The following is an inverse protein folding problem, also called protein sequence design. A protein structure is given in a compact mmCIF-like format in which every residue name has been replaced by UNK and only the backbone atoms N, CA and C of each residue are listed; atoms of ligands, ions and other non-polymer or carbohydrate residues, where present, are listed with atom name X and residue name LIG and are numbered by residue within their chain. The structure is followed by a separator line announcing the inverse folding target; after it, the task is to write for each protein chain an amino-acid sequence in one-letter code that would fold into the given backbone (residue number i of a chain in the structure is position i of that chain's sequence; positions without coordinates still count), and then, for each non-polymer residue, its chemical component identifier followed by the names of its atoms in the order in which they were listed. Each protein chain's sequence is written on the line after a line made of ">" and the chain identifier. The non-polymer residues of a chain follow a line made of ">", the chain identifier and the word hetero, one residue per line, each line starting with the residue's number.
data_IF_096198618703
#
_entry.id   IF_096198618703
#
_cell.length_a   1.000
_cell.length_b   1.000
_cell.length_c   1.000
_cell.angle_alpha   90.00
_cell.angle_beta   90.00
_cell.angle_gamma   90.00
#
_symmetry.space_group_name_H-M   'P 1'
#
loop_
_entity.id
_entity.type
_entity.pdbx_description
1 polymer ?
#
# COMPACT_ATOMS: atom_id res chain seq x y z
N UNK A 1 21.69 35.27 73.19
CA UNK A 1 22.41 33.80 72.96
C UNK A 1 21.01 32.79 73.14
N UNK A 2 21.04 31.99 72.70
CA UNK A 2 20.02 30.63 72.10
C UNK A 2 18.37 30.96 72.00
N UNK A 3 17.99 30.47 70.86
CA UNK A 3 18.59 29.41 69.98
C UNK A 3 16.81 29.23 68.79
N UNK A 4 17.14 29.21 67.46
CA UNK A 4 15.87 28.70 66.52
C UNK A 4 15.57 27.60 67.24
N UNK A 5 13.91 27.56 67.18
CA UNK A 5 12.87 26.52 66.98
C UNK A 5 12.69 26.40 65.57
N UNK A 6 12.71 26.78 64.64
CA UNK A 6 12.28 26.23 63.56
C UNK A 6 11.21 24.61 63.44
N UNK A 7 10.25 25.16 64.01
CA UNK A 7 9.05 23.60 63.76
C UNK A 7 9.13 23.20 62.17
N UNK A 8 9.82 22.64 61.29
CA UNK A 8 9.40 21.53 60.39
C UNK A 8 8.47 20.80 61.07
N UNK A 9 6.96 21.27 60.55
CA UNK A 9 5.68 20.12 59.98
C UNK A 9 6.08 19.90 58.57
N UNK A 10 6.79 18.85 58.36
CA UNK A 10 6.76 17.55 57.63
C UNK A 10 5.35 17.56 57.64
N UNK A 11 4.71 17.66 56.59
CA UNK A 11 3.55 17.31 56.19
C UNK A 11 3.80 15.99 55.38
N UNK A 12 4.00 14.68 56.05
CA UNK A 12 3.85 13.37 55.20
C UNK A 12 2.30 13.35 54.82
N UNK A 13 2.14 13.55 53.77
CA UNK A 13 0.91 14.06 52.75
C UNK A 13 0.75 13.41 51.46
N UNK A 14 1.21 12.19 51.29
CA UNK A 14 1.41 11.10 49.90
C UNK A 14 1.62 9.87 49.61
N UNK A 15 1.42 9.16 50.85
CA UNK A 15 1.73 7.88 50.77
C UNK A 15 0.40 7.11 51.09
N UNK A 16 -0.69 7.75 52.05
CA UNK A 16 -1.68 7.07 52.62
C UNK A 16 -2.94 6.73 51.73
N UNK A 17 -3.34 7.85 50.89
CA UNK A 17 -4.49 7.71 49.70
C UNK A 17 -3.59 6.83 48.58
N UNK A 18 -2.66 6.99 48.51
CA UNK A 18 -2.49 6.13 47.22
C UNK A 18 -2.31 4.33 47.26
N UNK A 19 -1.98 3.63 48.70
CA UNK A 19 -2.26 2.51 48.50
C UNK A 19 -3.79 2.49 49.29
N UNK A 20 -4.26 3.63 49.25
CA UNK A 20 -5.91 2.99 49.96
C UNK A 20 -6.63 2.97 48.11
N UNK A 21 -6.25 4.14 47.65
CA UNK A 21 -6.94 3.66 45.78
C UNK A 21 -6.70 2.27 45.58
N UNK A 22 -5.34 1.79 45.63
CA UNK A 22 -5.06 0.77 44.95
C UNK A 22 -5.87 -0.59 45.59
N UNK A 23 -6.07 0.05 46.95
CA UNK A 23 -6.56 -1.22 47.48
C UNK A 23 -8.36 -1.39 47.22
N UNK A 24 -8.95 -0.04 46.67
CA UNK A 24 -9.91 0.21 46.41
C UNK A 24 -10.22 -0.23 44.86
N UNK A 25 -9.45 -0.31 44.30
CA UNK A 25 -9.32 -0.69 42.81
C UNK A 25 -9.19 -2.46 42.92
N UNK A 26 -8.32 -2.91 43.44
CA UNK A 26 -8.61 -4.63 43.94
C UNK A 26 -10.08 -5.08 44.47
N UNK A 27 -10.96 -3.88 45.27
CA UNK A 27 -11.35 -4.69 45.81
C UNK A 27 -13.26 -4.88 44.38
N UNK A 28 -12.67 -4.04 43.79
CA UNK A 28 -13.92 -4.59 42.66
C UNK A 28 -14.31 -6.12 42.77
N UNK A 29 -15.09 -7.22 42.67
CA UNK A 29 -15.44 -8.37 42.43
C UNK A 29 -14.88 -8.88 41.19
N UNK A 30 -14.78 -8.09 39.79
CA UNK A 30 -14.03 -9.01 38.64
C UNK A 30 -12.58 -8.81 38.58
N UNK A 31 -11.95 -7.96 39.39
CA UNK A 31 -10.63 -7.53 39.72
C UNK A 31 -10.51 -8.87 40.47
N UNK A 32 -11.19 -9.13 41.74
CA UNK A 32 -10.81 -10.36 42.39
C UNK A 32 -10.75 -11.31 42.08
N UNK A 33 -11.82 -11.74 41.04
CA UNK A 33 -12.02 -13.00 40.24
C UNK A 33 -10.91 -12.98 39.24
N UNK A 34 -10.23 -12.63 38.87
CA UNK A 34 -9.22 -12.09 37.81
C UNK A 34 -7.92 -12.47 38.27
N UNK A 35 -7.80 -12.01 39.91
CA UNK A 35 -6.45 -12.10 40.44
C UNK A 35 -6.49 -13.41 41.02
N UNK A 36 -8.15 -14.21 41.51
CA UNK A 36 -7.79 -15.51 41.77
C UNK A 36 -7.85 -16.36 40.68
N UNK A 37 -8.06 -16.58 39.61
CA UNK A 37 -7.33 -17.32 38.31
C UNK A 37 -5.81 -17.06 38.00
N UNK A 38 -5.25 -15.79 38.09
CA UNK A 38 -3.74 -15.80 37.86
C UNK A 38 -3.43 -16.63 39.44
N UNK A 39 -3.50 -16.61 40.29
CA UNK A 39 -2.80 -17.34 41.51
C UNK A 39 -3.23 -18.75 41.75
N UNK A 40 -4.35 -18.95 40.73
CA UNK A 40 -4.55 -20.52 40.50
C UNK A 40 -3.34 -21.01 39.34
N UNK A 41 -3.10 -20.00 38.80
CA UNK A 41 -2.04 -20.78 37.47
C UNK A 41 -3.34 -20.65 36.31
N UNK A 42 -4.56 -20.62 36.11
CA UNK A 42 -5.22 -20.24 34.53
C UNK A 42 -4.89 -18.90 33.92
N UNK A 43 -4.07 -18.92 33.61
CA UNK A 43 -3.25 -17.86 33.18
C UNK A 43 -4.45 -17.21 31.93
N UNK A 44 -4.79 -18.00 30.90
CA UNK A 44 -5.71 -17.48 29.71
C UNK A 44 -6.78 -17.07 30.51
N UNK A 45 -7.93 -17.13 31.24
CA UNK A 45 -8.97 -17.19 32.12
C UNK A 45 -8.41 -15.43 32.75
N UNK A 46 -7.22 -15.51 33.40
CA UNK A 46 -6.60 -14.34 34.47
C UNK A 46 -6.64 -13.08 33.36
N UNK A 47 -6.12 -13.12 31.86
CA UNK A 47 -5.92 -12.37 30.79
C UNK A 47 -7.29 -12.01 30.46
N UNK A 48 -8.12 -12.98 30.11
CA UNK A 48 -9.28 -12.62 29.77
C UNK A 48 -10.36 -11.62 30.46
N UNK A 49 -9.99 -11.76 32.08
CA UNK A 49 -10.91 -11.55 33.16
C UNK A 49 -10.35 -10.02 33.36
N UNK A 50 -9.28 -9.82 33.30
CA UNK A 50 -8.66 -8.45 33.33
C UNK A 50 -8.58 -7.66 32.08
N UNK A 51 -8.66 -8.41 30.75
CA UNK A 51 -9.14 -7.47 30.12
C UNK A 51 -10.80 -6.60 30.34
N UNK A 52 -11.44 -7.78 30.66
CA UNK A 52 -13.13 -7.71 31.03
C UNK A 52 -12.93 -5.82 32.67
N UNK A 53 -11.57 -5.87 32.93
CA UNK A 53 -11.88 -5.42 34.14
C UNK A 53 -11.70 -3.91 33.34
N UNK A 54 -10.71 -4.00 32.52
CA UNK A 54 -10.25 -3.17 31.56
C UNK A 54 -11.43 -2.26 30.53
N UNK A 55 -12.11 -2.97 30.69
CA UNK A 55 -13.90 -2.70 29.66
C UNK A 55 -14.49 -2.24 30.55
N UNK A 56 -14.45 -2.13 31.61
CA UNK A 56 -15.61 -1.63 33.24
C UNK A 56 -15.27 -0.62 33.27
N UNK A 57 -13.47 -0.44 33.75
CA UNK A 57 -12.62 0.11 34.66
C UNK A 57 -11.40 0.95 33.16
N UNK A 58 -11.95 1.88 32.54
CA UNK A 58 -10.55 1.65 31.52
C UNK A 58 -9.18 2.47 31.92
N UNK A 59 -9.51 3.39 33.64
CA UNK A 59 -8.79 3.78 33.84
C UNK A 59 -7.86 3.42 35.08
N UNK A 60 -8.34 1.72 35.17
CA UNK A 60 -7.71 0.68 36.47
C UNK A 60 -6.37 0.93 36.38
N UNK A 61 -5.41 1.55 36.98
CA UNK A 61 -4.18 1.10 36.29
C UNK A 61 -3.60 -0.04 37.16
N UNK A 62 -4.27 -0.45 38.46
CA UNK A 62 -3.86 -1.73 39.15
C UNK A 62 -3.85 -3.21 37.95
N UNK A 63 -5.01 -2.96 37.20
CA UNK A 63 -5.26 -4.26 36.19
C UNK A 63 -4.66 -3.79 34.82
N UNK A 64 -4.28 -3.00 34.39
CA UNK A 64 -3.05 -2.58 33.09
C UNK A 64 -1.73 -3.17 33.28
N UNK A 65 -1.56 -2.66 35.06
CA UNK A 65 -0.27 -3.31 35.22
C UNK A 65 -0.12 -4.97 35.78
N UNK A 66 -1.24 -5.74 36.09
CA UNK A 66 -0.99 -7.26 36.06
C UNK A 66 -1.84 -7.60 34.84
N UNK A 67 -2.13 -6.99 33.89
CA UNK A 67 -2.07 -7.69 32.60
C UNK A 67 -0.82 -7.36 31.59
N UNK A 68 -0.67 -6.43 32.10
CA UNK A 68 0.98 -6.01 31.45
C UNK A 68 2.27 -7.85 31.76
N UNK A 69 1.97 -7.70 32.64
CA UNK A 69 2.69 -8.47 33.63
C UNK A 69 2.57 -10.15 32.96
N UNK A 70 1.38 -10.52 33.32
CA UNK A 70 0.54 -11.51 32.23
C UNK A 70 1.14 -11.51 30.85
N UNK A 71 1.04 -10.95 30.27
CA UNK A 71 1.21 -10.97 28.87
C UNK A 71 2.58 -11.14 28.51
N UNK A 72 3.72 -9.96 29.29
CA UNK A 72 5.26 -10.55 29.37
C UNK A 72 5.38 -11.52 29.84
N UNK A 73 5.08 -12.17 30.96
CA UNK A 73 5.86 -13.25 31.18
C UNK A 73 5.23 -14.81 30.84
N UNK A 74 3.94 -14.72 30.31
CA UNK A 74 3.36 -15.99 30.34
C UNK A 74 3.12 -15.89 28.37
N UNK A 75 2.70 -15.17 28.06
CA UNK A 75 1.78 -15.11 26.51
C UNK A 75 3.24 -14.44 25.85
N UNK A 76 4.39 -14.21 26.20
CA UNK A 76 5.68 -13.72 25.46
C UNK A 76 5.10 -12.05 24.52
N UNK A 77 3.49 -11.74 24.89
CA UNK A 77 2.84 -10.64 23.89
C UNK A 77 3.85 -8.97 24.33
N UNK A 78 4.92 -9.09 24.20
CA UNK A 78 5.82 -7.68 24.53
C UNK A 78 5.04 -6.45 23.74
N UNK A 79 4.78 -6.51 23.10
CA UNK A 79 3.60 -5.50 22.15
C UNK A 79 2.29 -5.17 23.21
N UNK A 80 1.65 -6.15 23.42
CA UNK A 80 0.63 -5.78 24.77
C UNK A 80 1.46 -5.33 25.74
N UNK A 81 2.03 -5.90 26.33
CA UNK A 81 2.73 -5.82 27.95
C UNK A 81 3.48 -4.48 28.10
N UNK A 82 4.04 -3.57 26.97
CA UNK A 82 4.22 -2.46 26.72
C UNK A 82 3.35 -1.46 26.83
N UNK A 83 2.38 -1.90 26.01
CA UNK A 83 1.04 -0.63 25.57
C UNK A 83 0.79 -0.50 27.21
N UNK A 84 0.21 -2.21 27.95
CA UNK A 84 -0.19 -2.00 29.15
C UNK A 84 0.76 -1.05 30.34
N UNK A 85 1.70 -1.45 30.07
CA UNK A 85 2.92 -0.48 30.94
C UNK A 85 2.89 1.08 31.18
N UNK A 86 2.86 1.62 29.80
CA UNK A 86 2.88 2.92 29.46
C UNK A 86 1.83 3.41 29.87
N UNK A 87 0.50 2.80 29.36
CA UNK A 87 -0.67 2.94 30.22
C UNK A 87 -0.75 3.44 32.22
N UNK A 88 -0.70 2.18 32.41
CA UNK A 88 -0.05 2.56 33.91
C UNK A 88 0.70 3.58 34.38
N UNK A 89 2.10 3.88 33.50
CA UNK A 89 3.10 4.97 33.72
C UNK A 89 2.44 5.98 33.24
N UNK A 90 1.24 6.56 32.65
CA UNK A 90 0.49 7.67 31.85
C UNK A 90 -0.45 8.28 33.65
N UNK A 91 -1.33 6.93 33.88
CA UNK A 91 -1.73 6.97 35.01
C UNK A 91 -1.28 7.09 36.07
N UNK A 92 -0.33 6.75 36.05
CA UNK A 92 0.68 6.78 37.63
C UNK A 92 2.03 7.35 37.36
N UNK A 93 2.61 8.36 36.92
CA UNK A 93 4.25 8.92 36.70
C UNK A 93 4.89 8.33 37.82
N UNK A 94 4.46 8.92 39.40
CA UNK A 94 5.01 8.90 40.54
C UNK A 94 4.77 7.83 41.39
N UNK A 95 4.90 6.36 40.79
CA UNK A 95 4.63 5.77 41.35
C UNK A 95 5.29 4.59 41.75
N UNK A 96 6.04 3.80 42.71
CA UNK A 96 7.29 3.38 43.33
C UNK A 96 7.34 2.40 42.32
N UNK A 97 6.16 1.89 41.68
CA UNK A 97 5.92 0.86 40.56
C UNK A 97 6.51 1.49 39.57
N UNK A 98 6.88 2.67 39.01
CA UNK A 98 6.80 2.95 38.17
C UNK A 98 8.64 2.85 37.51
N UNK A 99 9.50 2.72 38.05
CA UNK A 99 10.92 2.15 38.25
C UNK A 99 10.81 0.44 37.44
N UNK A 100 9.83 -0.10 38.04
CA UNK A 100 9.78 -1.62 38.01
C UNK A 100 9.36 -1.55 36.10
N UNK A 101 7.96 -0.90 36.43
CA UNK A 101 7.31 -0.62 35.09
C UNK A 101 8.00 -0.45 33.36
N UNK A 102 9.35 0.66 33.90
CA UNK A 102 10.11 1.17 32.99
C UNK A 102 11.04 0.04 32.30
N UNK A 103 11.74 -0.78 33.65
CA UNK A 103 12.59 -1.81 33.40
C UNK A 103 11.48 -3.13 32.51
N UNK A 104 10.84 -3.40 32.81
CA UNK A 104 10.14 -4.37 32.45
C UNK A 104 9.71 -4.28 30.75
N UNK A 105 9.64 -2.73 30.82
CA UNK A 105 9.41 -2.29 29.47
C UNK A 105 10.54 -1.95 28.67
N UNK A 106 11.26 -2.04 29.07
CA UNK A 106 12.53 -2.43 28.62
C UNK A 106 13.21 -3.78 28.03
N UNK A 107 13.11 -4.51 29.22
CA UNK A 107 13.29 -5.74 28.64
C UNK A 107 12.33 -6.33 27.61
N UNK A 108 11.23 -6.24 27.54
CA UNK A 108 10.02 -6.50 26.76
C UNK A 108 10.55 -5.47 25.38
N UNK A 109 10.77 -4.60 25.36
CA UNK A 109 11.18 -3.94 23.79
C UNK A 109 12.49 -4.95 23.17
N UNK A 110 14.19 -5.58 24.27
CA UNK A 110 14.50 -6.01 23.87
C UNK A 110 13.73 -7.34 23.27
N UNK A 111 12.84 -8.46 23.72
CA UNK A 111 12.91 -9.16 23.30
C UNK A 111 11.83 -9.72 22.21
N UNK A 112 11.59 -8.30 22.26
CA UNK A 112 10.56 -7.71 20.77
C UNK A 112 11.31 -7.52 19.56
N UNK A 113 12.19 -7.30 19.68
CA UNK A 113 13.45 -6.57 18.49
C UNK A 113 13.23 -7.96 17.73
N UNK A 114 14.00 -9.46 18.34
CA UNK A 114 14.25 -10.79 17.15
C UNK A 114 12.99 -10.91 17.01
N UNK A 115 11.77 -10.83 17.31
CA UNK A 115 10.69 -11.80 17.19
C UNK A 115 10.20 -10.80 15.73
N UNK A 116 10.15 -9.53 15.47
CA UNK A 116 9.83 -9.01 14.41
C UNK A 116 10.68 -8.88 13.38
N UNK A 117 12.35 -9.15 13.38
CA UNK A 117 13.32 -9.23 12.72
C UNK A 117 12.97 -10.92 12.13
N UNK A 118 12.51 -11.67 13.02
CA UNK A 118 12.65 -12.78 12.46
C UNK A 118 11.04 -13.08 11.73
N UNK A 119 10.18 -12.30 11.68
CA UNK A 119 8.73 -12.14 11.13
C UNK A 119 8.81 -11.04 10.04
N UNK A 120 9.70 -10.06 9.82
CA UNK A 120 10.27 -9.42 8.69
C UNK A 120 10.87 -10.40 7.91
N UNK A 121 11.87 -11.00 8.63
CA UNK A 121 12.88 -11.85 7.69
C UNK A 121 11.97 -13.24 7.08
N UNK A 122 11.23 -13.56 7.66
CA UNK A 122 10.11 -14.99 6.46
C UNK A 122 9.45 -14.29 5.74
N UNK A 123 8.85 -13.14 6.13
CA UNK A 123 7.94 -12.52 5.01
C UNK A 123 8.85 -11.88 3.79
N UNK A 124 10.20 -11.43 3.79
CA UNK A 124 11.24 -10.94 2.62
C UNK A 124 12.04 -12.26 2.43
N UNK A 125 12.26 -13.51 2.63
CA UNK A 125 12.46 -14.77 2.73
C UNK A 125 11.70 -14.98 0.87
N UNK A 126 10.74 -14.74 0.66
CA UNK A 126 9.76 -15.15 -0.27
C UNK A 126 10.33 -13.91 -1.40
N UNK A 127 11.02 -12.85 -0.74
CA UNK A 127 11.93 -11.99 -2.75
C UNK A 127 13.33 -12.25 -1.66
N UNK A 128 14.18 -13.62 -1.98
CA UNK A 128 15.54 -13.23 -1.65
C UNK A 128 16.14 -12.52 -2.73
N UNK A 129 17.18 -11.68 -1.70
CA UNK A 129 18.36 -11.11 -2.51
C UNK A 129 18.78 -11.72 -3.88
N UNK A 130 18.94 -12.88 -4.16
CA UNK A 130 19.16 -13.92 -4.83
C UNK A 130 18.40 -13.74 -6.29
N UNK A 131 16.95 -13.54 -6.08
CA UNK A 131 15.74 -13.28 -6.58
C UNK A 131 15.86 -11.76 -7.39
N UNK A 132 16.50 -10.86 -6.41
CA UNK A 132 15.90 -9.40 -7.11
C UNK A 132 17.19 -8.94 -8.15
N UNK A 133 18.33 -9.48 -7.65
CA UNK A 133 19.33 -9.80 -8.44
C UNK A 133 19.06 -10.22 -9.72
N UNK A 134 18.38 -11.55 -10.07
CA UNK A 134 18.38 -12.22 -10.90
C UNK A 134 17.51 -11.65 -11.89
N UNK A 135 16.29 -10.60 -11.11
CA UNK A 135 15.11 -9.97 -12.11
C UNK A 135 16.07 -8.76 -12.78
N UNK A 136 16.96 -8.16 -11.69
CA UNK A 136 17.52 -6.93 -12.19
C UNK A 136 18.45 -7.39 -13.90
N UNK A 137 18.98 -8.65 -13.24
CA UNK A 137 20.13 -8.97 -14.67
C UNK A 137 19.50 -9.24 -15.85
N UNK A 138 17.74 -10.32 -15.48
CA UNK A 138 16.90 -9.87 -17.01
C UNK A 138 16.28 -9.19 -17.18
N UNK A 139 15.63 -7.99 -16.47
CA UNK A 139 15.37 -6.65 -16.71
C UNK A 139 16.62 -5.86 -17.77
N UNK A 140 17.76 -5.99 -17.29
CA UNK A 140 18.57 -5.22 -17.75
C UNK A 140 19.45 -5.91 -19.51
N UNK A 141 19.16 -7.43 -19.52
CA UNK A 141 19.01 -8.04 -20.90
C UNK A 141 17.87 -7.28 -21.26
N UNK A 142 16.66 -7.70 -20.69
CA UNK A 142 15.88 -7.25 -21.73
C UNK A 142 15.85 -5.75 -22.16
N UNK A 143 16.14 -4.31 -21.85
CA UNK A 143 16.52 -3.39 -21.96
C UNK A 143 17.71 -3.38 -23.38
N UNK A 144 18.71 -4.08 -23.08
CA UNK A 144 19.91 -3.85 -24.04
C UNK A 144 19.50 -4.69 -25.53
N UNK A 145 18.42 -5.70 -25.31
CA UNK A 145 17.83 -6.26 -26.49
C UNK A 145 17.00 -4.97 -27.20
N UNK A 146 16.24 -4.53 -26.19
CA UNK A 146 15.00 -3.49 -27.10
C UNK A 146 15.49 -2.39 -27.91
N UNK A 147 16.72 -1.86 -26.92
CA UNK A 147 17.54 -0.86 -27.66
C UNK A 147 17.97 -1.21 -29.19
N UNK A 148 18.60 -2.79 -28.96
CA UNK A 148 19.40 -2.90 -30.17
C UNK A 148 18.46 -3.14 -31.54
N UNK A 149 16.87 -3.71 -30.95
CA UNK A 149 15.75 -4.04 -31.87
C UNK A 149 15.43 -2.72 -32.52
N UNK A 150 15.19 -1.51 -31.31
CA UNK A 150 15.39 -0.05 -31.59
C UNK A 150 16.22 0.35 -32.73
N UNK A 151 17.35 -0.22 -32.51
CA UNK A 151 18.10 0.67 -33.43
C UNK A 151 17.72 0.32 -34.73
N UNK A 152 17.86 -1.10 -34.85
CA UNK A 152 17.92 -1.42 -36.68
C UNK A 152 16.27 -1.20 -36.88
N UNK A 153 15.23 -1.31 -36.17
CA UNK A 153 14.06 -0.65 -37.22
C UNK A 153 14.18 0.98 -37.47
N UNK A 154 14.87 1.97 -36.49
CA UNK A 154 15.53 3.41 -36.71
C UNK A 154 16.07 3.44 -38.08
N UNK A 155 16.89 2.31 -38.42
CA UNK A 155 17.60 2.50 -39.72
C UNK A 155 17.03 1.74 -40.76
N UNK A 156 16.06 1.05 -40.61
CA UNK A 156 15.12 0.39 -41.48
C UNK A 156 13.76 1.75 -41.94
N UNK A 157 13.92 2.42 -41.11
CA UNK A 157 12.78 3.59 -41.10
C UNK A 157 13.49 4.49 -42.12
N UNK A 158 14.52 5.14 -41.62
CA UNK A 158 15.67 5.75 -42.38
C UNK A 158 15.92 5.53 -44.20
N UNK A 159 15.65 4.33 -44.42
CA UNK A 159 15.90 3.70 -45.56
C UNK A 159 14.63 3.70 -46.28
N UNK A 160 13.50 3.69 -45.49
CA UNK A 160 12.30 3.34 -46.28
C UNK A 160 11.62 4.88 -46.58
N UNK A 161 11.91 5.71 -45.58
CA UNK A 161 12.51 7.64 -46.00
C UNK A 161 12.63 7.88 -47.31
N UNK A 162 13.91 7.24 -47.33
CA UNK A 162 15.17 7.58 -48.17
C UNK A 162 14.15 7.13 -49.73
N UNK A 163 13.63 5.60 -49.35
CA UNK A 163 13.20 5.55 -51.09
C UNK A 163 11.63 6.16 -51.20
N UNK A 164 10.93 6.92 -49.92
CA UNK A 164 9.58 7.33 -50.78
C UNK A 164 10.17 8.99 -50.89
N UNK A 165 11.03 9.35 -50.24
CA UNK A 165 11.76 10.19 -51.07
C UNK A 165 12.30 11.09 -52.40
N UNK A 166 12.73 9.56 -52.59
CA UNK A 166 13.27 9.55 -54.09
C UNK A 166 12.13 9.03 -54.72
N UNK A 167 10.80 8.45 -54.69
CA UNK A 167 9.70 8.16 -55.26
C UNK A 167 9.15 9.19 -55.88
N UNK A 168 8.92 10.02 -54.85
CA UNK A 168 8.36 11.79 -54.81
C UNK A 168 9.23 12.39 -55.88
N UNK A 169 10.07 12.38 -55.61
CA UNK A 169 10.58 13.12 -56.64
C UNK A 169 11.14 12.71 -58.49
N UNK A 170 10.87 11.68 -58.33
CA UNK A 170 10.33 11.00 -59.80
C UNK A 170 8.86 11.54 -60.26
N UNK A 171 7.73 10.56 -59.32
CA UNK A 171 6.66 11.17 -59.31
C UNK A 171 6.64 12.46 -59.66
N UNK A 172 7.06 13.26 -59.16
CA UNK A 172 6.93 14.87 -59.72
C UNK A 172 7.39 15.61 -60.93
N UNK A 173 8.70 14.50 -61.22
CA UNK A 173 9.43 14.75 -62.58
C UNK A 173 8.69 14.41 -63.79
N UNK A 174 7.83 13.12 -63.43
CA UNK A 174 6.90 12.31 -64.66
C UNK A 174 5.41 13.34 -64.59
N UNK A 175 5.18 14.14 -63.76
CA UNK A 175 4.12 14.83 -63.45
C UNK A 175 4.48 16.27 -64.58
N UNK A 176 5.67 16.56 -64.49
CA UNK A 176 6.07 17.56 -65.10
C UNK A 176 6.01 17.36 -66.69
N UNK A 177 6.85 16.25 -66.99
CA UNK A 177 7.19 15.47 -68.50
C UNK A 177 5.62 15.63 -68.82
N UNK A 178 4.53 15.22 -67.92
CA UNK A 178 3.14 14.84 -69.05
C UNK A 178 2.44 16.06 -69.20
N UNK A 179 2.92 17.33 -67.89
CA UNK A 179 2.23 18.22 -68.39
C UNK A 179 2.97 19.49 -69.41
N UNK A 180 4.49 19.42 -69.85
CA UNK A 180 5.13 19.81 -70.84
C UNK A 180 4.59 18.83 -72.35
N UNK A 181 4.35 17.28 -72.03
CA UNK A 181 3.49 17.19 -73.49
C UNK A 181 2.28 17.39 -73.69
N UNK A 182 1.75 17.57 -72.78
CA UNK A 182 -0.05 17.73 -72.85
C UNK A 182 0.15 19.61 -73.34
N UNK A 183 0.79 20.74 -73.36
CA UNK A 183 0.99 21.90 -73.38
C UNK A 183 1.26 21.24 -75.39
N UNK A 184 2.50 20.56 -75.48
CA UNK A 184 2.51 20.64 -77.08
C UNK A 184 1.73 19.55 -77.59
N UNK A 185 0.55 19.22 -77.29
CA UNK A 185 -0.55 18.83 -78.27
C UNK A 185 -1.59 19.99 -77.71
N UNK A 186 -1.78 20.77 -77.06
CA UNK A 186 -2.96 21.78 -77.36
C UNK A 186 -2.61 22.66 -78.65
N UNK A 187 -1.30 22.88 -78.85
CA UNK A 187 -0.68 23.80 -79.96
C UNK A 187 -0.49 22.50 -81.17
N UNK A 188 -0.86 21.62 -81.33
CA UNK A 188 -1.00 20.76 -82.55
C UNK A 188 -2.38 20.69 -82.91
N UNK A 189 -3.05 21.05 -83.81
CA UNK A 189 -4.14 20.66 -84.64
C UNK A 189 -4.56 19.10 -84.50
N UNK A 190 -5.27 18.90 -84.02
CA UNK A 190 -6.51 17.86 -84.32
C UNK A 190 -5.55 16.21 -85.33
N UNK A 191 -5.93 15.57 -84.52
CA UNK A 191 -5.73 14.18 -85.11
C UNK A 191 -5.63 13.05 -83.88
N UNK A 192 -6.86 12.61 -83.38
CA UNK A 192 -6.90 11.80 -81.91
C UNK A 192 -6.53 10.03 -82.49
N UNK A 193 -5.06 9.53 -81.62
CA UNK A 193 -5.18 7.96 -81.74
C UNK A 193 -5.23 7.85 -80.39
N UNK A 194 -6.93 7.26 -79.65
CA UNK A 194 -6.94 6.92 -78.42
C UNK A 194 -5.94 5.75 -78.59
N UNK A 195 -5.09 5.69 -77.74
CA UNK A 195 -4.42 4.48 -77.11
C UNK A 195 -5.43 3.98 -75.70
N UNK A 196 -6.21 3.08 -75.98
CA UNK A 196 -7.33 2.47 -75.02
C UNK A 196 -7.08 2.33 -73.91
N UNK A 197 -7.69 2.61 -73.03
CA UNK A 197 -7.36 2.51 -71.15
C UNK A 197 -7.53 1.06 -70.71
N UNK A 198 -7.64 -0.24 -71.31
CA UNK A 198 -7.58 -0.98 -71.47
C UNK A 198 -6.01 -1.76 -71.50
N UNK A 199 -5.35 -1.07 -72.53
CA UNK A 199 -4.02 -1.20 -72.76
C UNK A 199 -3.11 -1.14 -71.24
N UNK A 200 -2.89 0.12 -71.01
CA UNK A 200 -2.45 0.71 -69.93
C UNK A 200 -2.60 0.61 -68.88
N UNK A 201 -3.76 -0.07 -68.70
CA UNK A 201 -4.09 -0.69 -67.35
C UNK A 201 -3.80 -2.66 -67.39
N UNK A 202 -3.82 -3.03 -68.50
CA UNK A 202 -3.29 -4.30 -68.57
C UNK A 202 -1.47 -4.09 -68.45
N UNK A 203 -0.59 -3.46 -68.83
CA UNK A 203 0.61 -3.16 -68.44
C UNK A 203 1.05 -2.94 -66.95
N UNK A 204 0.57 -1.79 -66.62
CA UNK A 204 0.05 -1.27 -64.93
C UNK A 204 0.45 -2.57 -64.12
N UNK A 205 -1.20 -3.59 -64.08
CA UNK A 205 -0.65 -4.98 -63.67
C UNK A 205 0.02 -5.81 -63.97
N UNK A 206 0.91 -6.23 -65.11
CA UNK A 206 2.09 -7.09 -65.47
C UNK A 206 3.31 -6.41 -64.58
N UNK A 207 2.97 -4.92 -64.52
CA UNK A 207 4.48 -4.48 -63.23
C UNK A 207 3.97 -4.82 -61.81
N UNK A 208 3.17 -4.38 -61.35
CA UNK A 208 2.40 -4.85 -60.02
C UNK A 208 2.86 -6.31 -59.74
N UNK A 209 2.86 -7.53 -60.94
CA UNK A 209 3.07 -8.80 -60.48
C UNK A 209 4.78 -9.08 -60.49
N UNK A 210 5.70 -8.88 -61.22
CA UNK A 210 6.91 -8.75 -61.32
C UNK A 210 7.52 -7.96 -59.84
N UNK A 211 7.02 -7.70 -59.16
CA UNK A 211 7.47 -6.82 -57.30
C UNK A 211 7.68 -8.07 -56.72
N UNK A 212 9.21 -8.66 -56.38
CA UNK A 212 8.90 -9.48 -55.35
C UNK A 212 8.27 -9.60 -53.97
N UNK A 213 7.38 -10.40 -53.90
CA UNK A 213 6.92 -10.69 -52.65
C UNK A 213 7.84 -10.47 -51.40
N UNK A 214 7.51 -8.78 -50.55
CA UNK A 214 8.14 -8.95 -49.75
C UNK A 214 8.74 -10.35 -48.40
N UNK A 215 10.06 -10.73 -48.77
CA UNK A 215 10.82 -11.81 -47.95
C UNK A 215 10.22 -12.09 -46.12
N UNK A 216 9.62 -10.90 -46.00
CA UNK A 216 9.44 -9.92 -44.26
C UNK A 216 8.57 -10.72 -43.61
N UNK A 217 6.85 -10.63 -44.43
CA UNK A 217 5.82 -10.37 -43.53
C UNK A 217 5.78 -12.40 -43.42
N UNK A 218 5.73 -13.43 -43.69
CA UNK A 218 5.81 -14.22 -43.41
C UNK A 218 6.65 -14.97 -42.47
N UNK A 219 7.74 -14.73 -42.69
CA UNK A 219 9.37 -14.88 -41.91
C UNK A 219 9.24 -14.30 -40.38
N UNK A 220 8.59 -12.66 -40.60
CA UNK A 220 7.92 -11.74 -39.30
C UNK A 220 6.87 -12.39 -38.37
N UNK A 221 6.10 -13.17 -39.20
CA UNK A 221 4.53 -13.95 -38.49
C UNK A 221 5.18 -14.90 -37.90
N UNK A 222 5.92 -16.06 -38.57
CA UNK A 222 6.75 -17.06 -37.68
C UNK A 222 7.48 -16.97 -36.76
N UNK A 223 8.61 -16.33 -36.69
CA UNK A 223 9.15 -15.75 -35.12
C UNK A 223 8.26 -14.84 -34.38
N UNK A 224 7.18 -14.29 -34.88
CA UNK A 224 6.34 -13.79 -34.06
C UNK A 224 5.01 -14.55 -33.22
N UNK A 225 5.26 -15.69 -33.65
CA UNK A 225 4.50 -16.92 -33.21
C UNK A 225 5.30 -17.57 -32.67
N UNK A 226 6.50 -17.71 -32.75
CA UNK A 226 7.62 -18.38 -31.79
C UNK A 226 8.11 -17.67 -30.81
N UNK A 227 8.53 -16.64 -30.82
CA UNK A 227 8.55 -15.75 -29.85
C UNK A 227 7.09 -15.68 -28.53
N UNK A 228 5.91 -15.94 -29.00
CA UNK A 228 4.58 -15.69 -28.28
C UNK A 228 4.47 -17.57 -27.53
N UNK A 229 5.20 -18.23 -28.80
CA UNK A 229 4.85 -19.48 -28.34
C UNK A 229 6.09 -20.06 -26.53
N UNK A 230 7.13 -19.60 -27.02
CA UNK A 230 8.33 -19.11 -25.91
C UNK A 230 7.60 -18.35 -24.70
N UNK A 231 7.05 -17.24 -24.78
CA UNK A 231 6.23 -16.57 -23.92
C UNK A 231 5.27 -17.32 -22.90
N UNK A 232 4.16 -18.10 -23.72
CA UNK A 232 3.16 -19.31 -22.90
C UNK A 232 3.99 -19.96 -22.46
N UNK A 233 5.24 -20.68 -22.60
CA UNK A 233 5.73 -21.39 -21.72
C UNK A 233 6.48 -20.75 -20.50
N UNK A 234 6.77 -19.68 -20.46
CA UNK A 234 7.24 -18.92 -19.32
C UNK A 234 6.05 -18.34 -18.82
N UNK A 235 5.09 -19.14 -18.16
CA UNK A 235 4.04 -18.49 -17.44
C UNK A 235 3.49 -17.22 -17.61
N UNK A 236 2.21 -16.86 -17.22
CA UNK A 236 1.38 -15.70 -17.38
C UNK A 236 2.56 -14.17 -17.19
N UNK A 237 2.34 -13.46 -18.36
CA UNK A 237 2.76 -12.51 -18.43
C UNK A 237 2.54 -11.42 -17.39
N UNK A 238 4.02 -10.30 -16.93
CA UNK A 238 3.52 -9.84 -15.43
C UNK A 238 2.48 -8.21 -15.68
N UNK A 239 1.66 -8.12 -14.81
CA UNK A 239 0.52 -6.93 -15.22
C UNK A 239 1.44 -5.72 -15.37
N UNK A 240 0.30 -4.83 -16.04
CA UNK A 240 1.10 -3.91 -16.97
C UNK A 240 2.07 -2.66 -16.21
N UNK A 241 2.94 -2.55 -16.48
CA UNK A 241 4.41 -1.80 -15.63
C UNK A 241 3.72 -0.53 -15.22
N UNK A 242 3.37 -0.42 -13.95
CA UNK A 242 3.04 1.03 -13.37
C UNK A 242 3.98 2.33 -13.61
N UNK A 243 3.29 3.00 -14.13
CA UNK A 243 3.81 4.47 -14.60
C UNK A 243 4.85 4.67 -12.86
N UNK A 244 5.81 5.00 -13.78
CA UNK A 244 6.91 5.75 -12.47
C UNK A 244 6.16 6.42 -11.49
N UNK A 245 5.72 6.09 -9.89
CA UNK A 245 5.05 7.49 -9.50
C UNK A 245 6.19 8.49 -9.60
N UNK A 246 5.61 9.71 -9.63
CA UNK A 246 7.03 10.64 -9.52
C UNK A 246 7.54 10.39 -8.38
N UNK A 247 9.00 11.41 -8.50
CA UNK A 247 9.86 11.59 -7.42
C UNK A 247 10.16 11.31 -5.86
N UNK A 248 11.42 9.72 -6.30
CA UNK A 248 12.06 9.28 -5.17
C UNK A 248 12.90 10.70 -4.84
N UNK A 249 12.58 11.07 -3.28
CA UNK A 249 12.96 12.47 -2.80
C UNK A 249 14.70 11.89 -2.73
N UNK A 250 15.63 12.72 -3.03
CA UNK A 250 17.31 12.37 -3.28
C UNK A 250 17.89 12.23 -2.12
N UNK A 251 18.69 11.26 -1.67
CA UNK A 251 19.65 11.12 -0.59
C UNK A 251 19.69 12.22 0.27
N UNK A 252 19.93 13.47 -0.61
CA UNK A 252 20.23 14.25 0.22
C UNK A 252 18.84 15.44 1.06
N UNK A 253 18.03 15.36 0.10
CA UNK A 253 16.57 15.72 1.39
C UNK A 253 16.17 14.54 2.19
N UNK A 254 16.69 13.47 2.07
CA UNK A 254 16.08 12.37 3.33
C UNK A 254 17.26 12.47 4.30
N UNK A 255 18.63 13.06 4.30
CA UNK A 255 19.50 13.21 5.45
C UNK A 255 19.38 14.43 6.05
N UNK A 256 19.06 15.73 5.00
CA UNK A 256 18.38 16.79 5.68
C UNK A 256 17.20 16.65 6.56
N UNK A 257 16.36 16.33 6.26
CA UNK A 257 15.05 15.95 7.06
C UNK A 257 15.11 15.05 8.01
N UNK A 258 16.07 13.78 8.42
CA UNK A 258 16.50 13.05 9.40
C UNK A 258 17.40 14.31 10.40
N UNK A 259 18.29 14.84 10.01
CA UNK A 259 18.71 15.91 10.51
C UNK A 259 18.23 17.20 11.38
N UNK A 260 17.15 17.24 10.46
CA UNK A 260 16.06 18.10 10.94
C UNK A 260 15.59 17.47 12.74
N UNK A 261 15.42 16.46 12.76
CA UNK A 261 14.88 15.95 13.32
C UNK A 261 15.23 15.49 14.59
N UNK A 262 16.76 15.01 14.17
CA UNK A 262 17.48 14.92 15.24
C UNK A 262 17.85 16.48 16.39
N UNK A 263 18.07 17.43 15.68
CA UNK A 263 18.50 19.10 16.15
C UNK A 263 17.19 19.60 16.55
N UNK A 264 16.23 19.21 16.40
CA UNK A 264 15.09 20.21 17.11
C UNK A 264 14.61 21.53 16.39
N UNK A 265 15.57 21.85 15.58
CA UNK A 265 15.50 23.41 14.80
C UNK A 265 15.46 23.68 13.48
N UNK A 266 14.01 24.21 12.82
CA UNK A 266 14.12 24.24 11.53
C UNK A 266 15.25 25.20 10.75
N UNK A 267 15.19 24.70 9.87
CA UNK A 267 16.18 25.43 8.85
C UNK A 267 14.86 26.69 8.32
N UNK A 268 15.51 27.66 8.72
CA UNK A 268 14.52 29.26 8.37
C UNK A 268 14.41 29.22 6.80
N UNK A 269 12.85 29.38 6.26
CA UNK A 269 13.10 29.79 4.95
C UNK A 269 13.03 30.77 5.02
N UNK A 270 13.29 31.69 4.62
CA UNK A 270 13.23 33.48 3.61
C UNK A 270 12.14 33.17 3.07
N UNK A 271 11.35 34.27 3.83
CA UNK A 271 9.51 34.54 3.49
C UNK A 271 9.78 35.83 2.92
N UNK A 272 9.48 36.16 1.51
CA UNK A 272 9.15 37.11 0.49
C UNK A 272 7.57 37.48 1.13
N UNK A 273 7.30 38.66 1.13
CA UNK A 273 5.57 38.92 1.66
C UNK A 273 4.28 39.12 0.58
N UNK A 274 3.54 38.63 1.42
CA UNK A 274 1.85 39.12 0.20
C UNK A 274 0.92 38.66 0.83
N UNK A 275 0.28 39.03 2.02
CA UNK A 275 -1.29 39.61 2.37
C UNK A 275 -2.28 38.28 2.60
N UNK A 276 -3.37 38.59 2.88
CA UNK A 276 -3.51 38.64 4.66
C UNK A 276 -4.99 37.93 5.06
N UNK A 277 -4.94 37.60 6.16
CA UNK A 277 -5.70 36.95 6.88
C UNK A 277 -7.68 37.17 6.62
N UNK A 278 -7.93 36.30 7.09
CA UNK A 278 -9.44 36.40 7.13
C UNK A 278 -9.73 35.40 8.61
N UNK A 279 -9.89 35.87 9.42
CA UNK A 279 -11.09 36.31 10.80
C UNK A 279 -11.26 35.09 11.19
N UNK A 280 -10.92 34.88 12.67
CA UNK A 280 -11.49 33.86 13.56
C UNK A 280 -12.15 35.10 13.90
N UNK A 281 -13.60 34.61 14.75
CA UNK A 281 -14.78 34.66 16.27
C UNK A 281 -15.53 33.97 16.27
N UNK A 282 -16.06 33.27 17.36
CA UNK A 282 -15.74 32.67 18.72
C UNK A 282 -16.54 31.63 18.83
N UNK A 283 -16.35 30.92 20.13
CA UNK A 283 -16.88 30.21 20.93
C UNK A 283 -18.44 30.64 21.49
N UNK A 284 -19.72 29.84 21.86
CA UNK A 284 -20.52 29.73 23.01
C UNK A 284 -21.53 29.52 22.62
N UNK A 285 -22.44 28.18 23.55
CA UNK A 285 -22.37 27.54 24.42
C UNK A 285 -23.37 26.43 25.00
N UNK A 286 -23.23 25.97 25.65
CA UNK A 286 -24.23 25.20 26.75
C UNK A 286 -25.29 23.89 25.92
N UNK A 287 -25.73 23.16 26.43
CA UNK A 287 -25.95 22.05 27.59
C UNK A 287 -27.02 20.73 27.21
N UNK A 288 -26.44 19.60 27.88
CA UNK A 288 -26.75 18.38 28.34
C UNK A 288 -27.89 17.85 28.26
N UNK A 289 -28.04 16.42 28.52
CA UNK A 289 -28.48 15.22 28.30
C UNK A 289 -28.90 14.44 27.07
N UNK A 290 -27.98 13.08 27.23
CA UNK A 290 -28.65 11.77 28.28
C UNK A 290 -28.85 10.63 27.14
N UNK A 291 -28.79 9.33 27.45
CA UNK A 291 -29.18 8.51 26.60
C UNK A 291 -28.60 7.18 26.19
N UNK A 292 -28.03 6.42 26.62
CA UNK A 292 -27.40 5.04 26.11
C UNK A 292 -28.85 4.27 26.44
N UNK A 293 -28.99 3.12 25.34
CA UNK A 293 -27.39 2.28 25.70
C UNK A 293 -27.41 1.89 24.58
N UNK A 294 -26.17 1.59 24.06
CA UNK A 294 -25.45 0.33 22.98
C UNK A 294 -26.05 -1.22 23.26
N UNK A 295 -26.50 -2.08 22.30
CA UNK A 295 -26.86 -2.92 21.90
C UNK A 295 -25.22 -4.00 21.42
N UNK A 296 -24.12 -4.21 22.17
CA UNK A 296 -23.27 -5.27 21.98
C UNK A 296 -23.69 -6.33 21.91
N UNK A 297 -23.69 -7.46 21.39
CA UNK A 297 -24.11 -8.62 21.53
C UNK A 297 -23.39 -9.63 19.90
N UNK A 298 -22.04 -9.14 19.82
CA UNK A 298 -21.32 -10.31 19.86
C UNK A 298 -19.96 -11.12 20.22
N UNK A 299 -20.56 -12.16 21.06
CA UNK A 299 -20.06 -13.14 21.75
C UNK A 299 -20.67 -14.69 21.45
N UNK A 300 -20.90 -15.15 20.66
CA UNK A 300 -21.04 -16.72 20.78
C UNK A 300 -20.54 -17.22 19.47
N UNK A 301 -19.44 -17.58 19.94
CA UNK A 301 -18.56 -18.63 18.89
C UNK A 301 -17.22 -19.02 20.27
N UNK A 302 -17.76 -20.61 20.99
CA UNK A 302 -16.97 -21.49 20.97
C UNK A 302 -18.02 -22.75 20.77
N UNK A 303 -17.73 -23.34 19.50
CA UNK A 303 -17.80 -24.72 19.64
C UNK A 303 -19.41 -25.72 19.37
N UNK A 304 -19.61 -26.21 18.31
CA UNK A 304 -20.05 -27.17 17.45
C UNK A 304 -20.41 -27.37 16.11
N UNK A 305 -20.36 -27.81 15.42
CA UNK A 305 -19.23 -29.23 15.13
C UNK A 305 -19.38 -29.75 13.76
N UNK A 306 -18.71 -30.94 13.42
CA UNK A 306 -18.36 -31.52 12.14
C UNK A 306 -19.75 -31.74 11.48
N UNK A 307 -19.51 -31.33 10.15
CA UNK A 307 -19.75 -32.33 8.43
C UNK A 307 -19.66 -31.64 7.59
N UNK A 308 -18.83 -32.86 6.85
CA UNK A 308 -18.85 -32.75 5.02
C UNK A 308 -20.02 -31.76 4.57
N UNK A 309 -19.50 -31.35 3.31
CA UNK A 309 -19.64 -31.55 1.98
C UNK A 309 -18.76 -31.29 1.00
N UNK A 310 -18.62 -31.70 -0.39
CA UNK A 310 -17.99 -30.92 -1.33
C UNK A 310 -18.75 -30.41 -2.12
N UNK A 311 -18.59 -29.40 -3.25
CA UNK A 311 -18.23 -29.27 -4.19
C UNK A 311 -17.20 -28.27 -5.15
N UNK A 312 -16.89 -28.25 -6.24
CA UNK A 312 -15.69 -27.20 -6.68
C UNK A 312 -16.04 -26.28 -7.37
N UNK A 313 -15.20 -25.52 -7.58
CA UNK A 313 -15.10 -24.59 -8.56
C UNK A 313 -14.50 -22.77 -8.11
N UNK A 314 -13.27 -22.85 -8.42
CA UNK A 314 -12.00 -21.65 -8.87
C UNK A 314 -11.90 -21.37 -7.47
N UNK A 315 -10.18 -21.22 -6.81
CA UNK A 315 -9.41 -20.85 -6.21
C UNK A 315 -8.89 -19.20 -6.61
N UNK A 316 -9.88 -18.11 -5.82
CA UNK A 316 -8.97 -17.04 -5.95
C UNK A 316 -8.45 -17.18 -4.19
N UNK A 317 -7.24 -17.42 -3.44
CA UNK A 317 -6.73 -16.67 -2.51
C UNK A 317 -7.26 -15.51 -1.74
N UNK A 318 -7.66 -15.13 -0.93
CA UNK A 318 -8.10 -14.44 -0.33
C UNK A 318 -7.11 -13.06 0.28
N UNK A 319 -6.95 -12.03 -0.99
CA UNK A 319 -5.76 -11.33 -0.52
C UNK A 319 -6.06 -10.15 0.31
N UNK A 320 -4.75 -9.80 1.11
CA UNK A 320 -5.70 -8.82 1.82
C UNK A 320 -4.43 -7.43 1.63
N UNK A 321 -5.75 -6.04 1.59
CA UNK A 321 -5.25 -5.22 1.63
C UNK A 321 -4.74 -3.94 2.71
N UNK A 322 -4.17 -3.30 2.40
CA UNK A 322 -4.38 -2.01 3.61
C UNK A 322 -4.76 -0.88 2.93
N UNK A 323 -5.59 -0.29 3.39
CA UNK A 323 -6.52 0.62 3.34
C UNK A 323 -5.44 1.85 3.14
N UNK A 324 -5.79 3.05 1.72
CA UNK A 324 -4.79 4.08 1.91
C UNK A 324 -5.92 5.47 2.47
N UNK A 325 -5.02 6.56 2.49
CA UNK A 325 -6.01 7.93 2.74
C UNK A 325 -6.65 7.96 1.54
N UNK A 326 -7.62 8.09 1.47
CA UNK A 326 -9.08 8.26 0.60
C UNK A 326 -9.48 7.22 -0.68
N UNK A 327 -9.33 6.04 0.54
CA UNK A 327 -10.13 4.69 -0.52
C UNK A 327 -10.77 4.41 0.26
N UNK A 328 -12.41 4.31 -0.71
CA UNK A 328 -13.28 3.87 -0.53
C UNK A 328 -13.46 2.03 -1.04
N UNK A 329 -14.86 1.43 -0.21
CA UNK A 329 -14.80 0.41 -0.85
C UNK A 329 -14.97 0.10 -2.12
N UNK A 330 -15.59 1.01 -2.42
CA UNK A 330 -16.20 0.87 -4.62
C UNK A 330 -14.66 1.08 -4.78
N UNK A 331 -13.61 2.43 -4.95
CA UNK A 331 -12.38 2.57 -5.02
C UNK A 331 -11.64 1.28 -5.03
N UNK A 332 -11.79 0.52 -3.94
CA UNK A 332 -10.86 -0.80 -3.94
C UNK A 332 -11.57 -1.75 -4.95
N UNK A 333 -13.26 -1.56 -4.77
CA UNK A 333 -13.31 -2.61 -5.54
C UNK A 333 -12.89 -2.33 -7.17
N UNK A 334 -13.17 -1.43 -7.92
CA UNK A 334 -12.84 -0.92 -8.96
C UNK A 334 -11.21 -1.08 -9.17
N UNK A 335 -10.43 -1.09 -8.46
CA UNK A 335 -9.01 -1.48 -8.35
C UNK A 335 -8.94 -3.01 -8.75
N UNK A 336 -9.40 -3.55 -7.52
CA UNK A 336 -9.12 -4.90 -8.29
C UNK A 336 -9.76 -6.01 -8.90
N UNK A 337 -11.24 -5.74 -9.02
CA UNK A 337 -12.12 -6.49 -9.82
C UNK A 337 -12.36 -5.84 -11.00
N UNK A 338 -11.84 -4.33 -11.08
CA UNK A 338 -12.11 -3.82 -12.29
C UNK A 338 -13.63 -3.32 -12.40
N UNK A 339 -14.55 -3.21 -11.32
CA UNK A 339 -16.39 -2.99 -11.07
C UNK A 339 -16.01 -2.58 -9.78
N UNK A 340 -16.24 -1.25 -9.64
CA UNK A 340 -16.43 -0.32 -8.28
C UNK A 340 -18.45 -1.02 -7.94
N UNK A 341 -18.79 -1.97 -8.52
CA UNK A 341 -20.32 -2.49 -8.13
C UNK A 341 -19.74 -3.84 -7.08
N UNK A 342 -18.56 -4.19 -7.52
CA UNK A 342 -18.46 -5.43 -6.97
C UNK A 342 -18.50 -5.36 -5.24
N UNK A 343 -18.30 -3.64 -4.23
CA UNK A 343 -17.91 -3.13 -3.27
C UNK A 343 -18.46 -4.20 -2.40
N UNK A 344 -19.90 -5.00 -2.72
CA UNK A 344 -20.81 -5.40 -1.63
C UNK A 344 -19.55 -6.95 -1.55
N UNK A 345 -19.33 -7.62 -2.31
CA UNK A 345 -18.81 -8.70 -1.76
C UNK A 345 -17.54 -8.23 -0.89
N UNK A 346 -16.76 -7.22 -1.08
CA UNK A 346 -15.64 -6.76 -0.36
C UNK A 346 -16.31 -6.21 1.46
N UNK A 347 -17.35 -6.22 1.52
CA UNK A 347 -17.76 -5.63 2.40
C UNK A 347 -18.71 -6.65 3.25
N UNK A 348 -19.47 -7.85 2.33
CA UNK A 348 -19.59 -9.06 2.90
C UNK A 348 -18.43 -10.03 3.64
N UNK A 349 -17.15 -10.31 3.07
CA UNK A 349 -15.76 -10.63 3.23
C UNK A 349 -15.76 -9.84 4.33
N UNK A 350 -15.55 -8.68 5.12
CA UNK A 350 -15.50 -8.16 5.87
C UNK A 350 -16.39 -7.28 7.10
N UNK A 351 -17.07 -8.06 7.10
CA UNK A 351 -18.71 -7.60 8.17
C UNK A 351 -18.10 -7.37 9.60
N UNK A 352 -16.57 -8.60 9.80
CA UNK A 352 -16.45 -8.53 11.13
C UNK A 352 -15.39 -7.59 11.50
N UNK A 353 -14.88 -7.00 10.36
CA UNK A 353 -13.62 -5.75 10.61
C UNK A 353 -13.83 -4.35 10.00
N UNK A 354 -15.16 -3.77 9.57
CA UNK A 354 -15.16 -3.08 8.63
C UNK A 354 -16.55 -2.57 9.86
N UNK A 355 -17.00 -1.28 10.08
CA UNK A 355 -18.17 -0.55 11.07
C UNK A 355 -19.51 -0.70 9.95
N UNK A 356 -20.84 -1.40 9.90
CA UNK A 356 -21.85 -1.37 9.63
C UNK A 356 -22.16 -0.51 8.92
N UNK A 357 -21.60 0.57 8.53
CA UNK A 357 -21.86 2.01 7.69
C UNK A 357 -20.81 1.19 6.32
N UNK A 358 -19.97 0.11 6.27
CA UNK A 358 -19.28 -0.24 4.98
C UNK A 358 -18.45 0.51 5.06
N UNK A 359 -17.81 1.95 6.37
CA UNK A 359 -16.87 3.30 6.28
C UNK A 359 -15.76 2.31 6.58
N UNK A 360 -14.06 2.28 5.60
CA UNK A 360 -13.09 2.27 5.92
C UNK A 360 -12.21 3.57 6.21
N UNK A 361 -11.39 3.07 7.00
CA UNK A 361 -10.14 3.98 7.63
C UNK A 361 -8.91 3.83 6.80
N UNK A 362 -8.28 4.28 6.52
CA UNK A 362 -6.89 4.48 6.19
C UNK A 362 -5.63 3.95 7.35
N UNK A 363 -5.24 2.77 6.83
CA UNK A 363 -4.61 1.77 7.59
C UNK A 363 -5.11 0.77 8.03
N UNK A 364 -6.25 0.56 7.70
CA UNK A 364 -7.53 -0.76 7.79
C UNK A 364 -7.02 -1.75 6.95
N UNK A 365 -6.68 -2.90 7.75
CA UNK A 365 -6.25 -4.05 6.37
C UNK A 365 -7.95 -4.84 6.41
N UNK A 366 -8.22 -4.56 4.97
CA UNK A 366 -9.22 -5.71 4.80
C UNK A 366 -8.90 -6.97 3.52
N UNK A 367 -10.22 -7.95 3.08
CA UNK A 367 -9.74 -9.02 2.23
C UNK A 367 -10.93 -8.55 1.50
N UNK A 368 -9.77 -8.70 0.63
CA UNK A 368 -10.32 -8.73 -0.95
C UNK A 368 -10.45 -10.29 -1.46
N UNK A 369 -11.87 -10.78 -1.46
CA UNK A 369 -12.20 -11.64 -1.94
C UNK A 369 -11.59 -12.40 -3.40
#
# INVERSE_FOLDING_TARGET
>A
MWILICAAFLAGCGGSGIADAERNERGSALYRKAFAAEQSGDIKEAVRLFNKVLIDEPRSFSAHFQLATLLQDHEADYFGAIYHYRQYLALRPESEKGTLAQDRIRIAEQMLAPQILKKVGDSVQGLTQAHLLKENERLNLAITTLQGEKSVLLEGQAKTDKELAALRTDNERLRDLLRKMRVTETDGTAAGTTISAREAGAVARQAAAEVPAPTDAQTLRALREEAQALAREGGKPPPPVRKPLADVPSTESVLKKVEERLTGVPAREERAPGQPAKSAKPVSGAAAQEGHPADFSALSLFGRGQKKEKTAGSGDSPRTYVVQPGDSLFRVAEKFYGDATQWKKIREANRTRIDPDGRIRAGQIIVVP
#
